data_IF_955542979105
#
_entry.id   IF_955542979105
#
_cell.length_a   1.000
_cell.length_b   1.000
_cell.length_c   1.000
_cell.angle_alpha   90.00
_cell.angle_beta   90.00
_cell.angle_gamma   90.00
#
_symmetry.space_group_name_H-M   'P 1'
#
loop_
_entity.id
_entity.type
_entity.pdbx_description
1 polymer ?
#
# COMPACT_ATOMS: atom_id res chain seq x y z
N UNK A 1 -26.63 -13.03 -0.26
CA UNK A 1 -25.06 -12.40 -1.24
C UNK A 1 -25.05 -11.02 -0.54
N UNK A 2 -24.24 -10.55 -0.18
CA UNK A 2 -23.65 -8.99 0.18
C UNK A 2 -23.35 -8.40 -0.73
N UNK A 3 -23.68 -6.92 -1.40
CA UNK A 3 -22.54 -5.81 -2.16
C UNK A 3 -22.77 -4.95 -1.55
N UNK A 4 -20.70 -4.37 -1.65
CA UNK A 4 -20.55 -3.36 -0.89
C UNK A 4 -19.89 -2.35 -1.87
N UNK A 5 -20.56 -1.43 -2.12
CA UNK A 5 -20.02 0.07 -3.11
C UNK A 5 -19.14 0.29 -2.57
N UNK A 6 -17.86 1.39 -3.08
CA UNK A 6 -17.53 2.46 -2.40
C UNK A 6 -18.16 3.23 -1.30
N UNK A 7 -19.33 3.83 -1.09
CA UNK A 7 -19.96 4.23 -0.19
C UNK A 7 -19.99 3.37 1.59
N UNK A 8 -20.17 2.44 0.96
CA UNK A 8 -20.54 1.12 1.77
C UNK A 8 -19.27 1.08 2.80
N UNK A 9 -18.07 0.61 2.12
CA UNK A 9 -17.01 0.34 2.32
C UNK A 9 -16.50 1.71 2.98
N UNK A 10 -16.64 2.73 2.92
CA UNK A 10 -15.83 4.04 3.46
C UNK A 10 -16.39 4.65 4.77
N UNK A 11 -18.11 3.99 4.39
CA UNK A 11 -18.69 3.82 6.13
C UNK A 11 -18.54 2.43 7.11
N UNK A 12 -18.03 1.55 6.67
CA UNK A 12 -17.87 0.42 7.63
C UNK A 12 -15.95 0.60 8.20
N UNK A 13 -15.32 0.82 7.32
CA UNK A 13 -14.20 0.81 7.56
C UNK A 13 -13.35 1.67 8.71
N UNK A 14 -12.62 0.55 9.81
CA UNK A 14 -11.68 1.05 10.48
C UNK A 14 -10.56 1.19 10.26
N UNK A 15 -10.01 1.96 10.42
CA UNK A 15 -8.29 2.14 9.93
C UNK A 15 -7.55 1.33 10.68
N UNK A 16 -7.55 1.35 11.79
CA UNK A 16 -6.56 0.71 12.85
C UNK A 16 -6.73 -0.61 12.87
N UNK A 17 -8.24 -1.31 12.71
CA UNK A 17 -8.37 -2.69 12.67
C UNK A 17 -8.20 -3.60 11.39
N UNK A 18 -7.99 -2.37 9.91
CA UNK A 18 -7.15 -2.39 9.12
C UNK A 18 -5.91 -2.92 9.03
N UNK A 19 -4.80 -2.24 9.68
CA UNK A 19 -4.02 -2.71 10.06
C UNK A 19 -3.33 -3.88 10.53
N UNK A 20 -4.04 -4.19 11.67
CA UNK A 20 -4.71 -5.03 12.18
C UNK A 20 -4.79 -6.52 11.55
N UNK A 21 -5.59 -6.16 10.72
CA UNK A 21 -5.84 -7.19 9.64
C UNK A 21 -4.56 -7.69 8.48
N UNK A 22 -3.66 -6.50 8.65
CA UNK A 22 -2.65 -6.70 7.38
C UNK A 22 -1.35 -7.35 8.41
N UNK A 23 -1.26 -7.03 9.55
CA UNK A 23 -0.37 -7.73 10.67
C UNK A 23 -1.19 -9.37 10.18
N UNK A 24 -2.02 -9.87 10.60
CA UNK A 24 -2.74 -11.20 10.66
C UNK A 24 -2.79 -11.36 9.19
N UNK A 25 -2.88 -10.98 8.33
CA UNK A 25 -2.27 -11.35 7.11
C UNK A 25 -1.20 -11.77 6.90
N UNK A 26 0.20 -11.24 7.30
CA UNK A 26 1.47 -11.78 7.54
C UNK A 26 1.73 -12.77 8.10
N UNK A 27 1.15 -13.29 9.35
CA UNK A 27 1.32 -14.31 10.21
C UNK A 27 0.27 -15.62 9.49
N UNK A 28 -0.72 -15.59 8.83
CA UNK A 28 -0.83 -16.85 7.81
C UNK A 28 -0.11 -16.97 7.00
N UNK A 29 0.59 -15.78 6.12
CA UNK A 29 1.40 -15.49 5.14
C UNK A 29 2.80 -16.45 5.92
N UNK A 30 3.40 -15.85 6.27
CA UNK A 30 4.46 -16.88 7.82
C UNK A 30 4.36 -18.49 8.09
N UNK A 31 2.55 -18.94 8.35
CA UNK A 31 2.67 -20.10 9.04
C UNK A 31 2.57 -20.94 7.61
N UNK A 32 2.56 -20.25 6.25
CA UNK A 32 2.20 -21.25 5.16
C UNK A 32 0.48 -21.61 5.17
N UNK A 33 -0.62 -21.28 6.15
CA UNK A 33 -1.80 -21.60 5.91
C UNK A 33 -2.38 -21.02 5.14
N UNK A 34 -2.38 -20.97 3.77
CA UNK A 34 -3.11 -20.04 2.18
C UNK A 34 -2.17 -20.95 1.07
N UNK A 35 -3.96 -20.76 0.23
CA UNK A 35 -2.83 -21.14 -0.47
C UNK A 35 -3.22 -19.85 -2.17
N UNK A 36 -2.28 -19.42 -2.94
CA UNK A 36 -2.09 -18.11 -3.34
C UNK A 36 -1.72 -18.69 -4.94
N UNK A 37 -2.20 -19.37 -5.70
CA UNK A 37 -1.82 -19.30 -7.02
C UNK A 37 -1.26 -18.01 -7.59
N UNK A 38 0.77 -18.02 -8.71
CA UNK A 38 0.54 -17.25 -9.24
C UNK A 38 -0.79 -16.48 -10.04
N UNK A 39 -0.51 -15.37 -10.14
CA UNK A 39 -1.49 -13.92 -10.70
C UNK A 39 -1.99 -14.50 -12.41
N UNK A 40 -2.93 -15.13 -11.97
CA UNK A 40 -3.58 -15.80 -13.76
C UNK A 40 -3.81 -14.33 -14.47
N UNK A 41 -3.31 -13.98 -15.34
CA UNK A 41 -3.30 -12.42 -16.45
C UNK A 41 -3.73 -12.78 -17.54
N UNK A 42 -4.21 -12.07 -18.59
CA UNK A 42 -5.16 -12.86 -19.83
C UNK A 42 -4.96 -11.27 -20.40
N UNK A 43 -3.78 -10.71 -21.21
CA UNK A 43 -3.67 -9.94 -22.14
C UNK A 43 -4.41 -10.06 -23.39
N UNK A 44 -4.52 -9.03 -24.19
CA UNK A 44 -5.12 -8.65 -25.66
C UNK A 44 -5.25 -7.15 -25.69
N UNK A 45 -4.25 -6.34 -27.05
CA UNK A 45 -4.47 -5.32 -27.46
C UNK A 45 -4.46 -4.23 -25.89
N UNK A 46 -3.09 -4.37 -25.97
CA UNK A 46 -2.59 -3.74 -24.60
C UNK A 46 -3.87 -3.35 -23.56
N UNK A 47 -4.33 -4.23 -23.31
CA UNK A 47 -5.38 -4.64 -22.43
C UNK A 47 -5.18 -5.82 -21.31
N UNK A 48 -5.48 -5.51 -19.84
CA UNK A 48 -5.24 -6.75 -19.37
C UNK A 48 -6.02 -6.78 -18.21
N UNK A 49 -6.45 -8.18 -17.95
CA UNK A 49 -7.38 -9.00 -16.92
C UNK A 49 -6.40 -9.84 -16.13
N UNK A 50 -6.22 -9.53 -14.70
CA UNK A 50 -5.80 -10.27 -13.74
C UNK A 50 -6.53 -10.99 -12.64
N UNK A 51 -6.46 -12.11 -12.35
CA UNK A 51 -6.86 -12.91 -11.51
C UNK A 51 -6.22 -12.99 -10.31
N UNK A 52 -6.36 -12.62 -8.53
CA UNK A 52 -6.00 -12.99 -7.69
C UNK A 52 -6.20 -13.95 -6.64
N UNK A 53 -6.44 -14.94 -6.75
CA UNK A 53 -7.55 -15.79 -6.03
C UNK A 53 -6.24 -16.10 -4.52
N UNK A 54 -6.96 -16.37 -3.53
CA UNK A 54 -6.10 -16.43 -2.42
C UNK A 54 -7.36 -17.40 -1.51
N UNK A 55 -7.51 -18.92 -0.94
CA UNK A 55 -7.44 -19.43 -0.06
C UNK A 55 -7.12 -19.51 1.17
N UNK A 56 -7.68 -18.95 2.47
CA UNK A 56 -7.22 -19.18 3.78
C UNK A 56 -7.90 -20.51 4.38
N UNK A 57 -8.28 -20.81 5.96
CA UNK A 57 -8.80 -21.52 6.60
C UNK A 57 -10.58 -20.79 6.51
N UNK A 58 -9.98 -19.30 6.81
CA UNK A 58 -11.06 -19.09 6.93
C UNK A 58 -11.87 -17.73 6.03
N UNK A 59 -11.29 -17.36 5.18
CA UNK A 59 -11.33 -16.56 3.93
C UNK A 59 -11.57 -17.22 2.56
N UNK A 60 -12.02 -17.40 1.74
CA UNK A 60 -11.82 -17.79 0.17
C UNK A 60 -12.57 -16.70 -0.48
N UNK A 61 -12.16 -16.12 -1.39
CA UNK A 61 -12.12 -14.60 -2.91
C UNK A 61 -10.87 -15.00 -3.95
N UNK A 62 -11.29 -14.00 -4.45
CA UNK A 62 -10.55 -13.53 -6.24
C UNK A 62 -10.89 -11.99 -5.97
N UNK A 63 -9.57 -11.39 -6.22
CA UNK A 63 -9.61 -10.27 -6.92
C UNK A 63 -9.47 -10.18 -7.82
N UNK A 64 -10.06 -9.52 -9.10
CA UNK A 64 -10.28 -9.47 -10.08
C UNK A 64 -10.17 -7.67 -10.71
N UNK A 65 -8.93 -7.81 -11.54
CA UNK A 65 -8.67 -6.46 -11.91
C UNK A 65 -8.92 -6.58 -13.89
N UNK A 66 -8.81 -4.78 -13.99
CA UNK A 66 -8.74 -4.97 -15.33
C UNK A 66 -8.20 -3.48 -15.92
N UNK A 67 -6.92 -3.72 -16.40
CA UNK A 67 -6.01 -2.48 -16.56
C UNK A 67 -6.83 -2.15 -18.14
N UNK A 68 -6.76 -0.90 -18.20
CA UNK A 68 -7.08 -0.33 -19.63
C UNK A 68 -6.61 0.93 -20.23
N UNK A 69 -5.45 1.37 -20.28
CA UNK A 69 -4.63 2.50 -20.49
C UNK A 69 -5.34 3.50 -21.16
N UNK A 70 -5.85 3.18 -22.19
CA UNK A 70 -6.73 4.03 -22.89
C UNK A 70 -8.06 4.62 -21.94
N UNK A 71 -8.33 4.39 -21.39
CA UNK A 71 -9.54 4.54 -20.28
C UNK A 71 -9.26 6.31 -20.12
N UNK A 72 -8.12 6.58 -19.66
CA UNK A 72 -7.91 8.08 -19.11
C UNK A 72 -8.01 9.11 -19.89
N UNK A 73 -8.74 8.57 -21.40
CA UNK A 73 -8.75 9.37 -22.72
C UNK A 73 -10.15 9.78 -22.20
N UNK A 74 -10.66 8.66 -21.92
CA UNK A 74 -12.67 8.55 -22.01
C UNK A 74 -13.01 9.02 -20.51
N UNK A 75 -11.98 9.92 -19.44
CA UNK A 75 -12.27 9.79 -18.26
C UNK A 75 -12.93 8.87 -17.26
N UNK A 76 -12.45 7.54 -17.69
CA UNK A 76 -12.53 6.27 -16.85
C UNK A 76 -11.54 6.03 -16.30
N UNK A 77 -11.61 5.40 -15.20
CA UNK A 77 -10.27 4.93 -14.60
C UNK A 77 -9.39 3.93 -15.45
N UNK A 78 -8.52 3.94 -15.52
CA UNK A 78 -7.63 2.76 -16.19
C UNK A 78 -7.26 1.82 -15.66
N UNK A 79 -7.74 1.58 -14.16
CA UNK A 79 -7.57 0.16 -13.28
C UNK A 79 -8.96 0.06 -12.83
N UNK A 80 -10.02 -0.32 -12.84
CA UNK A 80 -10.81 -1.23 -12.32
C UNK A 80 -11.14 -2.54 -11.71
N UNK A 81 -11.96 -2.51 -11.12
CA UNK A 81 -12.57 -4.22 -10.73
C UNK A 81 -13.15 -4.53 -9.41
N UNK A 82 -13.07 -5.84 -8.95
CA UNK A 82 -14.23 -6.25 -7.98
C UNK A 82 -13.29 -7.31 -7.22
N UNK A 83 -13.90 -7.20 -5.78
CA UNK A 83 -13.34 -8.79 -4.83
C UNK A 83 -14.81 -9.34 -5.03
N UNK A 84 -14.64 -10.83 -5.16
CA UNK A 84 -15.56 -11.51 -4.94
C UNK A 84 -15.33 -12.47 -3.59
N UNK A 85 -16.24 -12.68 -2.37
CA UNK A 85 -16.02 -13.47 -1.47
C UNK A 85 -16.50 -14.79 -1.53
N UNK A 86 -16.31 -16.08 -0.87
CA UNK A 86 -16.69 -17.31 -1.24
C UNK A 86 -16.96 -17.94 0.52
N UNK A 87 -17.99 -18.56 0.70
CA UNK A 87 -17.76 -19.46 2.23
C UNK A 87 -16.67 -20.38 1.95
N UNK A 88 -15.71 -20.85 2.66
CA UNK A 88 -14.70 -21.40 2.93
C UNK A 88 -14.73 -23.02 2.47
N UNK A 89 -15.91 -23.94 3.09
CA UNK A 89 -16.42 -24.92 3.29
C UNK A 89 -17.30 -25.55 2.28
N UNK A 90 -18.42 -24.67 1.54
CA UNK A 90 -19.23 -24.38 0.85
C UNK A 90 -18.45 -23.93 -0.62
N UNK A 91 -17.99 -23.10 -1.00
CA UNK A 91 -17.88 -22.38 -1.90
C UNK A 91 -19.52 -21.88 -2.19
N UNK A 92 -19.79 -21.52 -1.69
CA UNK A 92 -21.02 -20.52 -1.72
C UNK A 92 -20.36 -19.29 -1.70
N UNK A 93 -21.02 -18.43 -2.96
CA UNK A 93 -20.66 -16.73 -2.75
C UNK A 93 -21.30 -16.15 -1.42
N UNK A 94 -20.51 -15.23 -0.91
CA UNK A 94 -20.87 -14.34 0.23
C UNK A 94 -20.89 -12.80 -0.58
N UNK A 95 -20.07 -12.17 -0.80
CA UNK A 95 -20.12 -10.69 -0.91
C UNK A 95 -19.59 -10.27 -2.32
N UNK A 96 -20.02 -9.28 -3.23
CA UNK A 96 -18.93 -8.94 -4.07
C UNK A 96 -18.95 -7.44 -3.38
N UNK A 97 -17.46 -6.79 -3.10
CA UNK A 97 -16.79 -5.52 -2.94
C UNK A 97 -16.30 -4.72 -4.10
N UNK A 98 -16.28 -3.61 -4.08
CA UNK A 98 -15.75 -2.43 -5.04
C UNK A 98 -14.90 -2.63 -4.90
N UNK A 99 -13.70 -3.33 -5.54
CA UNK A 99 -12.11 -3.65 -6.01
C UNK A 99 -10.86 -2.39 -5.82
N UNK A 100 -11.64 -1.08 -6.51
CA UNK A 100 -10.68 0.07 -5.97
C UNK A 100 -10.10 0.33 -4.87
N UNK A 101 -11.62 0.54 -3.83
CA UNK A 101 -12.04 0.56 -2.92
C UNK A 101 -10.90 -0.15 -1.56
N UNK A 102 -11.58 -1.55 -1.57
CA UNK A 102 -10.88 -2.86 -1.09
C UNK A 102 -8.77 -2.25 -1.80
N UNK A 103 -8.52 -2.02 -3.18
CA UNK A 103 -6.71 -1.49 -3.04
C UNK A 103 -6.87 -0.93 -2.50
N UNK A 104 -7.27 0.19 -2.36
CA UNK A 104 -6.72 1.71 -2.11
C UNK A 104 -6.53 1.66 -0.65
N UNK A 105 -7.86 0.95 0.40
CA UNK A 105 -7.20 0.83 1.43
C UNK A 105 -6.72 -0.10 2.30
N UNK A 106 -6.27 -1.66 1.61
CA UNK A 106 -5.63 -2.53 1.91
C UNK A 106 -4.59 -1.87 1.22
N UNK A 107 -4.22 -1.28 0.30
CA UNK A 107 -2.64 -0.64 0.29
C UNK A 107 -1.76 0.16 1.30
N UNK A 108 -2.94 0.67 1.87
CA UNK A 108 -2.59 2.38 2.92
C UNK A 108 -2.41 1.16 4.08
N UNK A 109 -3.21 0.26 4.19
CA UNK A 109 -2.68 -0.64 5.42
C UNK A 109 -1.99 -1.33 5.62
N UNK A 110 -1.16 -1.83 4.17
CA UNK A 110 0.17 -2.19 4.04
C UNK A 110 1.29 -1.29 4.49
N UNK A 111 1.25 0.13 4.06
CA UNK A 111 2.06 0.85 3.91
C UNK A 111 1.93 1.63 5.68
N UNK A 112 0.76 1.41 6.08
CA UNK A 112 0.74 1.99 7.87
C UNK A 112 1.18 0.57 8.86
N UNK A 113 1.31 -0.66 8.44
CA UNK A 113 2.15 -1.48 9.07
C UNK A 113 3.73 -1.41 8.59
N UNK A 114 4.32 -1.15 7.64
CA UNK A 114 5.79 -0.78 6.87
C UNK A 114 6.03 0.71 7.96
N UNK A 115 5.19 1.06 8.49
CA UNK A 115 5.63 2.67 9.29
C UNK A 115 5.10 2.22 11.09
N UNK A 116 4.33 1.20 11.30
CA UNK A 116 4.33 0.68 12.44
C UNK A 116 5.57 -0.11 12.88
N UNK A 117 5.92 -1.16 12.44
CA UNK A 117 7.36 -1.63 12.18
C UNK A 117 8.69 -0.63 11.92
N UNK A 118 8.91 -0.10 11.02
CA UNK A 118 9.98 0.71 10.49
C UNK A 118 10.24 2.15 11.09
N UNK A 119 9.41 2.86 11.34
CA UNK A 119 9.95 4.13 11.65
C UNK A 119 9.56 4.54 13.35
N UNK A 120 10.51 5.48 13.93
CA UNK A 120 10.34 5.49 15.28
C UNK A 120 8.90 6.02 15.73
N UNK A 121 8.84 5.82 17.12
CA UNK A 121 7.63 5.71 17.68
C UNK A 121 7.64 7.73 17.95
N UNK A 122 8.42 8.53 17.82
CA UNK A 122 8.68 9.78 17.70
C UNK A 122 8.58 10.66 16.80
N UNK A 123 8.16 9.69 15.49
CA UNK A 123 8.28 10.43 14.35
C UNK A 123 6.67 11.38 13.84
N UNK A 124 6.57 12.46 13.69
CA UNK A 124 5.66 13.51 13.59
C UNK A 124 5.07 14.43 12.52
N UNK A 125 5.87 13.64 11.54
CA UNK A 125 5.64 14.08 10.36
C UNK A 125 6.00 13.30 8.77
N UNK A 126 5.40 13.03 8.04
CA UNK A 126 5.32 12.37 7.04
C UNK A 126 5.04 13.18 5.42
N UNK A 127 6.02 12.41 4.31
CA UNK A 127 5.90 13.22 3.00
C UNK A 127 5.36 12.25 2.33
N UNK A 128 4.33 12.53 1.34
CA UNK A 128 3.61 12.11 0.87
C UNK A 128 3.83 12.19 -1.00
N UNK A 129 4.66 11.61 -1.77
CA UNK A 129 5.43 11.67 -2.95
C UNK A 129 4.42 10.73 -3.92
N UNK A 130 3.41 11.49 -4.88
CA UNK A 130 2.25 10.99 -5.55
C UNK A 130 1.00 11.43 -5.08
N UNK A 131 0.49 12.82 -5.23
CA UNK A 131 -0.94 13.26 -4.54
C UNK A 131 -1.88 12.08 -5.66
N UNK A 132 -2.09 11.06 -5.51
CA UNK A 132 -2.94 9.73 -6.26
C UNK A 132 -3.87 9.16 -5.03
N UNK A 133 -4.83 8.27 -5.47
CA UNK A 133 -5.43 7.42 -4.20
C UNK A 133 -4.85 6.69 -3.40
N UNK A 134 -3.29 6.13 -4.01
CA UNK A 134 -2.80 5.59 -3.04
C UNK A 134 -2.00 6.37 -1.78
N UNK A 135 -1.34 7.81 -2.52
CA UNK A 135 -0.68 8.76 -1.77
C UNK A 135 -1.81 9.10 -0.85
N UNK A 136 -2.78 9.54 -1.08
CA UNK A 136 -3.88 9.94 -0.15
C UNK A 136 -4.41 8.73 0.87
N UNK A 137 -4.47 7.49 0.46
CA UNK A 137 -4.42 6.51 1.56
C UNK A 137 -3.24 6.18 2.61
N UNK A 138 -2.13 6.31 2.25
CA UNK A 138 -0.54 6.43 2.62
C UNK A 138 -0.75 7.75 3.87
N UNK A 139 -1.54 8.36 3.13
CA UNK A 139 -1.39 9.44 4.03
C UNK A 139 -2.59 9.24 5.55
N UNK A 140 -3.37 8.94 5.31
CA UNK A 140 -4.43 8.51 6.44
C UNK A 140 -3.80 8.06 6.98
N UNK A 141 -3.28 6.33 6.97
CA UNK A 141 -2.63 5.21 7.55
C UNK A 141 -1.42 5.89 8.17
N UNK A 142 -0.82 6.59 7.72
CA UNK A 142 0.90 7.69 8.27
C UNK A 142 -0.12 7.95 9.62
N UNK A 143 -0.90 8.59 9.51
CA UNK A 143 -1.83 9.25 10.49
C UNK A 143 -2.46 8.23 11.75
N UNK A 144 -2.62 7.20 11.45
CA UNK A 144 -2.91 6.08 12.41
C UNK A 144 -1.81 5.31 12.98
N UNK A 145 -0.84 4.91 12.25
CA UNK A 145 0.37 4.44 12.36
C UNK A 145 1.33 5.28 13.61
N UNK A 146 1.25 6.63 13.41
CA UNK A 146 2.17 7.83 14.25
C UNK A 146 1.62 8.69 14.59
N UNK A 147 1.69 9.31 15.49
CA UNK A 147 1.05 10.85 15.98
C UNK A 147 1.56 12.14 14.59
N UNK A 148 1.20 11.80 13.43
CA UNK A 148 1.40 13.12 12.73
C UNK A 148 1.10 14.14 13.04
N UNK A 149 2.00 15.45 13.22
CA UNK A 149 1.43 16.60 12.93
C UNK A 149 1.53 17.22 11.85
N UNK A 150 2.22 16.92 10.50
CA UNK A 150 2.16 17.31 9.62
C UNK A 150 2.27 16.44 8.24
N UNK A 151 1.39 16.72 7.40
CA UNK A 151 1.79 15.87 6.16
C UNK A 151 2.04 16.72 5.01
N UNK A 152 3.17 16.26 4.59
CA UNK A 152 3.63 16.94 3.55
C UNK A 152 3.35 16.51 2.26
N UNK A 153 3.28 17.25 0.91
CA UNK A 153 2.43 17.02 -0.05
C UNK A 153 3.01 17.23 -1.25
N UNK A 154 3.81 15.79 -2.12
CA UNK A 154 4.12 17.12 -3.81
C UNK A 154 3.76 15.93 -4.67
N UNK A 155 3.66 16.31 -6.08
CA UNK A 155 3.44 15.98 -6.86
C UNK A 155 3.93 16.50 -8.53
N UNK A 156 5.06 15.96 -8.91
CA UNK A 156 5.74 15.77 -10.50
C UNK A 156 5.00 16.53 -11.58
N UNK A 157 3.92 15.97 -11.73
CA UNK A 157 2.83 16.49 -12.48
C UNK A 157 2.67 17.93 -12.57
N UNK A 158 2.74 18.63 -11.79
CA UNK A 158 2.51 20.06 -11.60
C UNK A 158 1.01 20.71 -11.79
N UNK A 159 0.07 19.44 -11.43
CA UNK A 159 -1.28 19.38 -11.70
C UNK A 159 -1.72 20.45 -10.38
N UNK A 160 -2.90 21.04 -10.32
CA UNK A 160 -3.63 21.66 -9.21
C UNK A 160 -4.09 20.53 -8.46
N UNK A 161 -3.61 20.62 -6.83
CA UNK A 161 -3.76 20.00 -5.98
C UNK A 161 -4.93 20.35 -5.07
N UNK A 162 -5.83 21.47 -5.48
CA UNK A 162 -6.80 22.22 -4.42
C UNK A 162 -7.65 21.06 -3.71
N UNK A 163 -8.05 20.46 -4.64
CA UNK A 163 -9.22 19.57 -4.27
C UNK A 163 -8.75 18.45 -3.33
N UNK A 164 -7.54 18.37 -3.93
CA UNK A 164 -6.70 16.75 -3.23
C UNK A 164 -6.53 17.20 -1.84
N UNK A 165 -5.85 17.84 -1.90
CA UNK A 165 -5.34 18.58 -0.22
C UNK A 165 -6.74 18.81 0.22
N UNK A 166 -7.57 19.65 -0.26
CA UNK A 166 -8.90 19.60 1.04
C UNK A 166 -9.56 18.58 1.19
N UNK A 167 -9.40 18.12 0.42
CA UNK A 167 -10.40 16.23 0.90
C UNK A 167 -9.18 15.32 1.83
N UNK A 168 -7.93 15.73 1.50
CA UNK A 168 -6.91 15.16 2.64
C UNK A 168 -6.88 15.33 4.10
N UNK A 169 -6.82 17.20 3.91
CA UNK A 169 -7.30 17.42 5.28
C UNK A 169 -8.55 17.24 6.19
N UNK A 170 -10.04 17.69 5.28
CA UNK A 170 -11.12 16.98 5.93
C UNK A 170 -11.44 15.21 6.51
N UNK A 171 -10.40 14.60 5.81
CA UNK A 171 -10.35 13.29 6.25
C UNK A 171 -9.63 13.35 7.31
N UNK A 172 -8.23 13.72 7.65
CA UNK A 172 -7.68 14.08 9.05
C UNK A 172 -7.99 15.08 10.04
N UNK A 173 -8.66 16.16 9.90
CA UNK A 173 -9.15 17.13 10.83
C UNK A 173 -9.16 17.03 12.11
N UNK A 174 -10.00 15.42 12.07
CA UNK A 174 -10.05 15.31 13.60
C UNK A 174 -9.03 14.68 14.49
N UNK A 175 -7.74 14.92 13.63
CA UNK A 175 -6.07 14.50 14.34
C UNK A 175 -5.50 15.53 14.67
N UNK A 176 -5.96 16.79 14.59
CA UNK A 176 -4.98 18.23 14.74
C UNK A 176 -3.91 18.37 13.22
N UNK A 177 -3.86 17.43 12.47
CA UNK A 177 -2.88 16.98 11.76
C UNK A 177 -3.02 18.41 10.39
N UNK A 178 -1.95 19.20 10.56
CA UNK A 178 -1.65 19.76 9.17
C UNK A 178 -1.45 19.21 7.94
N UNK A 179 -1.95 19.71 6.72
CA UNK A 179 -1.30 19.10 5.47
C UNK A 179 -0.73 21.07 4.55
N UNK A 180 0.15 20.22 3.95
CA UNK A 180 0.94 21.34 3.51
C UNK A 180 1.85 20.95 2.35
N UNK A 181 1.41 21.18 1.12
CA UNK A 181 1.62 21.29 -0.22
C UNK A 181 3.17 22.17 -0.30
N UNK A 182 4.34 21.05 -0.94
CA UNK A 182 5.51 21.34 -0.92
C UNK A 182 5.81 21.94 -2.71
N UNK A 183 6.85 22.62 -2.86
CA UNK A 183 6.85 22.94 -4.09
C UNK A 183 8.07 22.28 -4.80
N UNK A 184 8.96 21.56 -4.16
CA UNK A 184 10.03 20.58 -4.45
C UNK A 184 10.06 19.10 -3.76
N UNK A 185 10.66 18.02 -4.28
CA UNK A 185 11.09 16.51 -3.75
C UNK A 185 11.66 16.73 -2.68
N UNK A 186 12.76 17.82 -2.71
CA UNK A 186 13.85 18.46 -1.67
C UNK A 186 13.41 18.56 -0.64
N UNK A 187 12.19 19.89 -0.78
CA UNK A 187 11.60 20.62 0.29
C UNK A 187 10.74 19.78 1.30
N UNK A 188 9.85 18.70 0.34
CA UNK A 188 9.49 17.76 1.34
C UNK A 188 10.32 16.34 2.15
N UNK A 189 11.37 16.25 1.25
CA UNK A 189 12.15 15.07 1.78
C UNK A 189 12.80 15.92 2.88
N UNK A 190 13.49 16.93 3.12
CA UNK A 190 13.86 17.84 4.07
C UNK A 190 13.13 18.05 5.41
N UNK A 191 11.83 17.70 5.28
CA UNK A 191 10.55 18.48 6.01
C UNK A 191 10.47 17.04 6.33
N UNK A 192 10.14 16.13 6.12
CA UNK A 192 10.00 14.89 6.60
C UNK A 192 10.18 13.47 7.37
N UNK A 193 10.04 12.72 8.64
CA UNK A 193 10.99 11.72 9.23
C UNK A 193 10.45 10.41 7.94
N UNK A 194 9.40 10.58 7.95
CA UNK A 194 8.43 9.26 7.12
C UNK A 194 8.87 10.02 5.56
N UNK A 195 8.49 9.09 4.74
CA UNK A 195 8.42 9.21 3.34
C UNK A 195 7.89 8.10 2.22
N UNK A 196 6.99 8.46 2.03
CA UNK A 196 5.73 7.55 1.51
C UNK A 196 5.66 7.82 -0.24
N UNK A 197 6.25 6.89 -1.06
CA UNK A 197 5.80 7.02 -2.67
C UNK A 197 4.99 5.99 -2.69
N UNK A 198 4.19 6.75 -3.91
CA UNK A 198 3.04 6.44 -4.71
C UNK A 198 2.88 7.30 -6.10
N UNK A 199 4.10 6.48 -6.89
CA UNK A 199 3.89 7.47 -8.38
C UNK A 199 4.25 6.14 -9.30
N UNK A 200 3.61 6.14 -10.71
CA UNK A 200 3.79 5.16 -11.43
C UNK A 200 5.04 5.98 -12.71
N UNK A 201 6.00 6.34 -11.76
CA UNK A 201 7.07 6.83 -12.53
C UNK A 201 7.95 5.47 -13.00
N UNK A 202 8.98 6.06 -14.08
CA UNK A 202 10.21 5.02 -14.83
C UNK A 202 11.36 5.29 -14.04
N UNK A 203 11.31 6.56 -13.03
CA UNK A 203 12.93 7.15 -12.79
C UNK A 203 12.46 7.16 -11.12
N UNK A 204 13.65 7.01 -10.70
CA UNK A 204 13.71 7.73 -9.03
C UNK A 204 12.98 9.05 -8.67
N UNK A 205 12.02 9.28 -8.23
CA UNK A 205 11.28 10.38 -7.63
C UNK A 205 11.65 11.19 -6.15
N UNK A 206 12.62 10.60 -5.69
CA UNK A 206 13.59 11.33 -4.16
C UNK A 206 14.63 11.82 -4.87
N UNK A 207 15.41 12.65 -4.45
CA UNK A 207 16.75 13.23 -4.73
C UNK A 207 17.86 11.97 -4.33
N UNK A 208 18.52 11.68 -5.25
CA UNK A 208 19.86 10.87 -4.76
C UNK A 208 20.74 11.42 -3.69
N UNK A 209 20.37 11.89 -3.33
CA UNK A 209 21.12 12.32 -2.09
C UNK A 209 21.47 12.12 -0.60
N UNK A 210 22.43 11.26 -0.31
CA UNK A 210 22.74 10.75 1.10
C UNK A 210 22.39 11.80 2.34
N UNK A 211 22.53 12.81 2.61
CA UNK A 211 22.11 13.74 3.88
C UNK A 211 20.51 13.22 3.79
N UNK A 212 20.59 13.74 2.56
CA UNK A 212 18.44 13.85 2.59
C UNK A 212 17.91 12.81 3.41
N UNK A 213 18.32 11.85 2.72
CA UNK A 213 17.81 10.55 2.87
C UNK A 213 18.19 9.65 4.24
N UNK A 214 18.92 10.29 5.09
CA UNK A 214 19.63 9.88 6.03
C UNK A 214 18.60 9.89 7.39
N UNK A 215 18.48 8.45 8.13
CA UNK A 215 17.72 8.62 9.05
C UNK A 215 16.14 8.76 8.95
N UNK A 216 16.18 8.82 7.57
CA UNK A 216 14.30 8.95 6.84
C UNK A 216 13.72 7.56 6.81
N UNK A 217 12.34 6.69 7.35
CA UNK A 217 11.45 5.75 6.42
C UNK A 217 11.20 5.80 5.51
N UNK A 218 11.39 4.85 4.58
CA UNK A 218 10.86 5.24 3.51
C UNK A 218 10.04 3.90 3.17
N UNK A 219 8.46 4.25 2.69
CA UNK A 219 7.55 3.62 2.17
C UNK A 219 7.04 3.44 0.65
N UNK A 220 7.83 2.49 -0.21
CA UNK A 220 7.48 2.82 -1.63
C UNK A 220 6.52 1.69 -2.16
N UNK A 221 5.14 2.35 -2.53
CA UNK A 221 4.16 1.58 -2.98
C UNK A 221 4.02 1.74 -4.45
N UNK A 222 4.81 2.90 -5.29
CA UNK A 222 3.94 3.17 -6.54
C UNK A 222 4.97 2.29 -7.96
N UNK A 223 5.53 1.85 -7.79
CA UNK A 223 6.64 0.94 -8.56
C UNK A 223 6.38 -0.57 -8.77
N UNK A 224 5.57 -1.17 -9.38
CA UNK A 224 4.85 -2.58 -9.43
C UNK A 224 4.81 -3.27 -10.95
N UNK A 225 5.70 -2.86 -11.70
CA UNK A 225 6.34 -3.21 -12.51
C UNK A 225 8.09 -3.27 -13.00
N UNK A 226 8.22 -4.23 -13.71
CA UNK A 226 9.99 -3.85 -13.99
C UNK A 226 10.54 -2.52 -14.36
N UNK A 227 10.11 -1.68 -15.01
CA UNK A 227 9.93 -0.15 -15.88
C UNK A 227 9.48 0.42 -14.61
N UNK A 228 8.81 0.59 -13.77
CA UNK A 228 8.86 1.65 -12.90
C UNK A 228 9.84 1.64 -12.05
N UNK A 229 10.10 2.82 -11.32
CA UNK A 229 10.86 3.17 -10.61
C UNK A 229 10.91 4.94 -9.74
N UNK A 230 10.76 4.61 -8.26
CA UNK A 230 10.62 5.61 -7.47
C UNK A 230 11.84 5.83 -6.32
N UNK A 231 12.77 4.80 -6.35
CA UNK A 231 13.82 4.96 -5.40
C UNK A 231 15.11 5.04 -6.06
N UNK A 232 16.08 6.23 -5.50
CA UNK A 232 17.24 6.24 -6.19
C UNK A 232 18.14 5.56 -5.33
N UNK A 233 19.65 5.08 -6.20
CA UNK A 233 20.38 3.93 -5.66
C UNK A 233 21.32 4.41 -4.27
N UNK A 234 20.87 5.34 -3.69
CA UNK A 234 22.25 6.19 -2.83
C UNK A 234 21.12 5.40 -1.34
N UNK A 235 20.20 4.70 -1.52
CA UNK A 235 18.88 4.55 -0.82
C UNK A 235 19.55 3.30 -0.21
N UNK A 236 19.94 2.58 -0.69
CA UNK A 236 21.05 1.12 -0.84
C UNK A 236 22.24 1.02 -0.29
N UNK A 237 22.52 2.23 0.08
CA UNK A 237 23.98 2.72 0.65
C UNK A 237 23.70 3.17 2.14
N UNK A 238 22.19 3.46 2.36
CA UNK A 238 21.78 3.67 3.67
C UNK A 238 20.98 2.62 4.30
N UNK A 239 20.47 1.89 4.12
CA UNK A 239 19.80 0.83 4.58
C UNK A 239 20.88 -0.90 4.94
N UNK A 240 20.52 -1.01 6.19
CA UNK A 240 21.29 -2.41 6.09
C UNK A 240 20.41 -3.60 5.59
N UNK A 241 19.05 -3.34 5.57
CA UNK A 241 18.07 -3.97 4.74
C UNK A 241 17.03 -3.76 4.09
N UNK A 242 16.20 -4.35 3.31
CA UNK A 242 15.36 -3.99 2.45
C UNK A 242 14.10 -5.07 2.30
N UNK A 243 12.83 -4.41 3.12
CA UNK A 243 11.93 -5.11 3.53
C UNK A 243 10.79 -5.12 2.74
N UNK A 244 9.93 -6.38 2.30
CA UNK A 244 9.40 -6.85 1.38
C UNK A 244 8.12 -7.84 1.89
N UNK A 245 7.01 -8.00 1.19
CA UNK A 245 6.38 -8.60 1.39
C UNK A 245 6.50 -10.18 1.34
N UNK A 246 6.86 -10.72 0.27
CA UNK A 246 7.15 -11.83 -0.69
C UNK A 246 8.52 -11.34 -1.27
N UNK A 247 9.09 -12.50 -1.98
CA UNK A 247 10.22 -12.62 -2.98
C UNK A 247 9.77 -11.87 -4.48
N UNK A 248 8.87 -12.32 -4.44
CA UNK A 248 8.28 -11.72 -5.84
C UNK A 248 8.14 -10.35 -6.29
N UNK A 249 8.05 -9.45 -5.06
CA UNK A 249 8.73 -8.45 -5.29
C UNK A 249 9.54 -7.68 -6.03
N UNK A 250 11.23 -8.58 -5.62
CA UNK A 250 11.68 -8.56 -6.25
C UNK A 250 12.23 -8.47 -8.00
N UNK A 251 11.11 -9.11 -8.22
CA UNK A 251 10.84 -9.29 -9.57
C UNK A 251 10.25 -8.23 -10.13
N UNK A 252 9.24 -8.24 -9.75
CA UNK A 252 7.77 -7.04 -10.40
C UNK A 252 8.07 -5.88 -10.01
N UNK A 253 8.85 -5.46 -9.30
CA UNK A 253 9.05 -3.71 -9.03
C UNK A 253 10.74 -3.96 -9.10
N UNK A 254 10.74 -2.90 -10.33
CA UNK A 254 12.30 -1.88 -10.94
C UNK A 254 12.87 -1.40 -9.52
N UNK A 255 11.75 -1.24 -8.47
CA UNK A 255 12.70 -0.35 -7.59
C UNK A 255 13.54 -1.41 -6.89
N UNK A 256 13.53 -2.66 -6.73
CA UNK A 256 14.42 -3.98 -6.50
C UNK A 256 14.90 -4.78 -7.29
N UNK A 257 14.28 -5.05 -8.80
CA UNK A 257 14.98 -5.60 -9.79
C UNK A 257 16.18 -5.11 -10.45
N UNK A 258 16.30 -4.02 -10.75
CA UNK A 258 16.95 -3.21 -11.44
C UNK A 258 18.39 -3.06 -10.50
N UNK A 259 18.48 -2.48 -9.10
CA UNK A 259 19.11 -2.57 -8.30
C UNK A 259 19.56 -3.60 -8.28
N UNK A 260 19.25 -5.08 -8.09
CA UNK A 260 19.55 -6.55 -7.91
C UNK A 260 20.05 -6.66 -9.14
N UNK A 261 20.13 -5.97 -10.28
CA UNK A 261 20.27 -6.87 -11.75
C UNK A 261 21.94 -6.20 -11.40
N UNK A 262 22.11 -4.96 -10.84
CA UNK A 262 23.18 -3.95 -11.02
C UNK A 262 24.49 -4.12 -9.98
N UNK A 263 24.14 -5.34 -9.49
CA UNK A 263 24.49 -5.49 -7.96
C UNK A 263 24.49 -4.53 -6.51
N UNK A 264 23.95 -3.75 -7.07
CA UNK A 264 23.63 -2.54 -6.29
C UNK A 264 23.21 -2.79 -4.57
N UNK A 265 22.15 -3.90 -4.91
CA UNK A 265 21.38 -4.64 -3.78
C UNK A 265 21.48 -6.11 -3.64
N UNK A 266 21.93 -6.88 -3.13
CA UNK A 266 22.02 -8.04 -2.93
C UNK A 266 21.17 -9.14 -2.13
N UNK A 267 20.87 -9.94 -2.79
CA UNK A 267 19.38 -10.68 -2.16
C UNK A 267 19.35 -11.05 -0.66
N UNK A 268 20.97 -11.62 -0.10
CA UNK A 268 20.96 -11.39 1.25
C UNK A 268 20.37 -10.56 2.62
N UNK A 269 20.44 -9.58 1.48
CA UNK A 269 20.24 -7.90 1.87
C UNK A 269 18.37 -8.04 2.04
N UNK A 270 17.59 -8.86 1.69
CA UNK A 270 16.13 -8.60 1.53
C UNK A 270 15.77 -9.48 2.71
N UNK A 271 14.92 -9.05 2.99
CA UNK A 271 13.75 -9.41 4.37
C UNK A 271 12.59 -9.25 4.05
N UNK A 272 11.95 -10.36 4.60
CA UNK A 272 10.57 -10.54 4.80
C UNK A 272 9.74 -9.41 5.78
N UNK A 273 8.85 -8.84 5.58
CA UNK A 273 8.30 -8.19 6.55
C UNK A 273 7.72 -8.50 8.11
N UNK A 274 6.93 -10.12 7.65
CA UNK A 274 6.57 -11.05 8.49
C UNK A 274 7.32 -11.30 9.46
N UNK A 275 8.90 -11.43 9.21
CA UNK A 275 9.97 -11.13 10.41
C UNK A 275 10.30 -10.41 11.63
N UNK A 276 9.17 -8.78 10.61
CA UNK A 276 9.72 -8.07 11.58
C UNK A 276 8.28 -8.13 12.70
N UNK A 277 7.27 -8.32 12.24
CA UNK A 277 5.58 -8.35 12.95
C UNK A 277 5.84 -8.75 14.75
N UNK A 278 6.37 -9.87 14.47
CA UNK A 278 6.82 -10.66 16.13
C UNK A 278 8.18 -10.45 16.61
N UNK A 279 8.37 -9.52 16.01
CA UNK A 279 9.94 -9.28 16.61
C UNK A 279 9.66 -7.94 17.38
N UNK A 280 10.21 -8.05 18.79
CA UNK A 280 10.63 -6.86 19.73
C UNK A 280 11.89 -5.95 18.86
N UNK A 281 11.07 -5.06 18.59
CA UNK A 281 11.83 -4.04 17.46
C UNK A 281 12.59 -3.28 18.42
N UNK A 282 13.99 -3.29 18.75
CA UNK A 282 14.78 -2.44 19.59
C UNK A 282 14.69 -0.94 18.79
N UNK A 283 13.70 -0.19 19.42
CA UNK A 283 13.21 1.42 18.86
C UNK A 283 14.84 2.31 19.06
N UNK A 284 15.66 1.86 19.73
CA UNK A 284 17.06 2.93 20.11
C UNK A 284 17.65 2.47 18.60
N UNK A 285 17.33 1.03 18.02
CA UNK A 285 18.30 0.53 16.85
C UNK A 285 17.67 1.26 15.48
N UNK A 286 16.82 2.33 15.65
CA UNK A 286 15.83 2.78 14.99
C UNK A 286 16.00 4.40 14.55
N UNK A 287 16.85 4.52 16.02
CA UNK A 287 16.93 6.12 15.78
C UNK A 287 18.13 6.77 14.94
N UNK A 288 18.81 5.95 14.09
CA UNK A 288 19.82 6.85 13.31
C UNK A 288 19.71 6.38 12.07
N UNK A 289 18.64 5.27 11.63
CA UNK A 289 19.25 4.02 10.56
C UNK A 289 17.98 4.73 9.11
N UNK A 290 18.45 4.73 8.44
CA UNK A 290 17.56 4.65 7.28
C UNK A 290 16.80 3.26 6.93
N UNK A 291 15.30 3.47 6.91
CA UNK A 291 14.87 1.98 7.18
C UNK A 291 13.94 2.20 5.62
N UNK A 292 13.76 1.00 4.59
CA UNK A 292 13.04 0.77 3.62
C UNK A 292 12.39 -0.52 3.73
N UNK A 293 10.89 -0.23 3.22
CA UNK A 293 10.01 -1.14 2.74
C UNK A 293 9.45 -0.93 1.13
N UNK A 294 9.28 -1.96 0.77
CA UNK A 294 8.83 -1.67 -0.60
C UNK A 294 7.66 -2.89 -0.64
N UNK A 295 6.47 -2.87 -1.38
CA UNK A 295 5.28 -3.18 -1.68
C UNK A 295 4.71 -3.79 -2.89
N UNK A 296 4.54 -4.46 -3.66
CA UNK A 296 3.94 -4.58 -4.75
C UNK A 296 2.24 -5.14 -4.46
N UNK A 297 1.66 -5.67 -3.09
CA UNK A 297 0.83 -6.24 -2.67
C UNK A 297 0.61 -7.69 -2.95
N UNK A 298 -0.25 -8.37 -2.74
CA UNK A 298 -0.56 -9.44 -2.63
C UNK A 298 -1.99 -10.16 -2.41
N UNK A 299 -2.53 -11.45 -3.25
CA UNK A 299 -4.31 -11.56 -2.95
C UNK A 299 -4.18 -11.69 -1.13
N UNK A 300 -3.87 -12.08 -1.32
CA UNK A 300 -4.14 -12.45 0.40
C UNK A 300 -4.31 -11.60 1.61
N UNK A 301 -3.65 -10.16 1.41
CA UNK A 301 -4.41 -9.03 1.61
C UNK A 301 -5.55 -8.64 1.55
N UNK A 302 -6.16 -8.72 -0.20
CA UNK A 302 -7.18 -8.49 -0.73
C UNK A 302 -8.20 -8.78 -0.03
N UNK A 303 -7.97 -10.38 -0.18
CA UNK A 303 -9.19 -11.48 0.66
C UNK A 303 -9.22 -11.16 2.14
N UNK A 304 -7.90 -11.30 2.90
CA UNK A 304 -8.21 -10.90 4.64
C UNK A 304 -8.88 -9.79 4.37
N UNK A 305 -8.62 -8.38 3.83
CA UNK A 305 -9.25 -7.19 4.10
C UNK A 305 -11.18 -7.24 3.51
N UNK A 306 -11.16 -7.97 2.49
CA UNK A 306 -12.75 -7.92 1.96
C UNK A 306 -12.74 -8.75 3.03
N UNK A 307 -12.87 -10.13 3.46
CA UNK A 307 -13.51 -10.51 4.70
C UNK A 307 -13.73 -9.61 5.51
N UNK A 308 -12.76 -8.80 6.26
CA UNK A 308 -13.20 -7.79 7.82
C UNK A 308 -13.84 -6.93 7.03
N UNK A 309 -13.72 -6.05 5.65
CA UNK A 309 -14.81 -5.30 5.23
C UNK A 309 -16.07 -5.83 5.54
N UNK A 310 -16.33 -7.21 5.24
CA UNK A 310 -17.98 -8.02 5.10
C UNK A 310 -18.13 -8.25 6.62
N UNK A 311 -17.34 -8.23 7.26
CA UNK A 311 -17.91 -8.48 8.58
C UNK A 311 -17.98 -7.24 9.87
N UNK A 312 -17.35 -6.37 9.33
CA UNK A 312 -17.65 -5.14 10.00
C UNK A 312 -19.06 -4.09 8.87
N UNK A 313 -19.38 -4.29 7.70
CA UNK A 313 -20.74 -3.53 7.17
C UNK A 313 -21.73 -4.87 7.77
N UNK A 314 -21.63 -6.22 7.87
CA UNK A 314 -22.60 -6.99 8.74
C UNK A 314 -23.19 -6.50 10.00
N UNK A 315 -21.91 -6.34 10.61
CA UNK A 315 -22.49 -5.86 12.36
C UNK A 315 -23.09 -4.68 11.98
N UNK A 316 -22.81 -3.63 11.25
CA UNK A 316 -23.26 -2.35 10.97
C UNK A 316 -23.95 -2.02 10.41
N UNK A 317 -25.12 -3.07 10.12
CA UNK A 317 -25.84 -3.43 8.85
C UNK A 317 -25.91 -2.86 7.55
N UNK A 318 -24.67 -2.32 6.92
CA UNK A 318 -24.61 -1.42 5.99
C UNK A 318 -24.24 -2.41 4.75
N UNK A 319 -24.38 -2.14 3.24
CA UNK A 319 -24.58 -2.84 2.26
C UNK A 319 -26.13 -3.33 1.94
N UNK A 320 -25.92 -3.93 0.65
CA UNK A 320 -27.31 -4.30 0.03
C UNK A 320 -27.07 -6.24 0.02
N UNK A 321 -28.55 -6.45 0.69
CA UNK A 321 -28.63 -7.82 0.54
C UNK A 321 -29.27 -8.58 -0.98
N UNK A 322 -28.60 -9.37 -1.76
CA UNK A 322 -29.35 -9.87 -2.95
C UNK A 322 -29.42 -11.47 -2.72
N UNK A 323 -30.36 -11.44 -3.30
CA UNK A 323 -30.82 -13.26 -3.29
C UNK A 323 -30.23 -13.71 -4.55
N UNK A 324 -29.40 -14.58 -4.95
CA UNK A 324 -28.87 -15.04 -5.99
C UNK A 324 -29.07 -16.52 -6.09
#
# INVERSE_FOLDING_TARGET
MLLLNKKDIEKSVDLDGMMDQIEEAYKIFESGAYYMPPRPTVEHDNKTLIYMPCYTKDSLGTKMLTIFPENASLGLPSIDGLVLMNEPKTGKPLAILDGQTVTAYRTGAVGGVGIRHLSRKDCHTVGIVGAGVQGFHLALYACKARDIHTVYVFNHSGRDLTDYLARLEKAIDNLGTKVVQCNTVEELVQSSEIICTATPSEKAVLPNDKELLSGKCIIAIGSYTPTMREIPDVVFELVDDVYVELEYACEESGDLSQPLADGILTKDRVRYMHELIDSDIDEDALTQKTTYFKSVGMGLFDVCIAQRLMDDANQKGIGQQIEF
#
